data_IF_172087909830
#
_entry.id   IF_172087909830
#
_cell.length_a   1.000
_cell.length_b   1.000
_cell.length_c   1.000
_cell.angle_alpha   90.00
_cell.angle_beta   90.00
_cell.angle_gamma   90.00
#
_symmetry.space_group_name_H-M   'P 1'
#
loop_
_entity.id
_entity.type
_entity.pdbx_description
1 polymer ?
#
# COMPACT_ATOMS: atom_id res chain seq x y z
N UNK A 1 -30.03 -23.63 21.14
CA UNK A 1 -30.52 -23.93 19.92
C UNK A 1 -29.94 -22.46 18.78
N UNK A 2 -29.34 -22.84 18.34
CA UNK A 2 -28.58 -21.45 17.04
C UNK A 2 -29.96 -20.86 17.07
N UNK A 3 -30.14 -19.78 17.35
CA UNK A 3 -31.36 -18.79 16.40
C UNK A 3 -31.11 -18.56 14.99
N UNK A 4 -32.40 -19.09 14.90
CA UNK A 4 -32.55 -18.80 12.52
C UNK A 4 -32.14 -17.72 12.03
N UNK A 5 -31.97 -16.58 12.90
CA UNK A 5 -31.93 -15.13 12.43
C UNK A 5 -30.39 -14.61 12.38
N UNK A 6 -29.45 -15.09 13.31
CA UNK A 6 -28.12 -15.33 13.67
C UNK A 6 -27.70 -16.17 12.50
N UNK A 7 -28.32 -17.77 12.21
CA UNK A 7 -27.83 -18.78 10.76
C UNK A 7 -28.11 -18.00 9.48
N UNK A 8 -29.40 -17.09 9.23
CA UNK A 8 -29.36 -15.66 8.02
C UNK A 8 -27.92 -14.87 8.13
N UNK A 9 -27.95 -14.72 9.10
CA UNK A 9 -27.32 -13.46 8.75
C UNK A 9 -25.46 -14.01 8.64
N UNK A 10 -25.17 -15.06 9.53
CA UNK A 10 -24.05 -15.76 8.72
C UNK A 10 -23.83 -15.98 7.33
N UNK A 11 -24.97 -17.29 7.06
CA UNK A 11 -25.14 -17.62 5.66
C UNK A 11 -25.25 -16.68 4.74
N UNK A 12 -25.64 -15.19 5.17
CA UNK A 12 -25.89 -14.08 4.09
C UNK A 12 -23.94 -13.61 3.57
N UNK A 13 -23.48 -13.30 5.12
CA UNK A 13 -22.76 -12.79 5.16
C UNK A 13 -21.13 -13.82 4.02
N UNK A 14 -21.32 -15.18 4.25
CA UNK A 14 -20.76 -16.27 3.98
C UNK A 14 -21.04 -16.16 2.60
N UNK A 15 -22.45 -15.67 1.70
CA UNK A 15 -22.67 -15.66 0.15
C UNK A 15 -21.72 -14.39 -0.06
N UNK A 16 -21.52 -12.95 0.59
CA UNK A 16 -20.73 -11.94 0.37
C UNK A 16 -19.53 -12.36 0.16
N UNK A 17 -19.06 -13.19 1.13
CA UNK A 17 -17.55 -13.19 1.27
C UNK A 17 -17.33 -14.04 0.18
N UNK A 18 -18.24 -15.27 -0.12
CA UNK A 18 -17.83 -15.88 -1.32
C UNK A 18 -17.94 -15.63 -2.77
N UNK A 19 -18.71 -14.33 -2.99
CA UNK A 19 -18.97 -13.29 -4.12
C UNK A 19 -17.40 -12.36 -3.95
N UNK A 20 -16.41 -11.65 -2.98
CA UNK A 20 -15.79 -11.20 -3.27
C UNK A 20 -14.58 -12.10 -3.43
N UNK A 21 -14.50 -13.37 -2.94
CA UNK A 21 -13.22 -14.70 -3.21
C UNK A 21 -13.40 -14.88 -4.32
N UNK A 22 -14.80 -15.44 -5.08
CA UNK A 22 -14.38 -15.58 -6.45
C UNK A 22 -14.14 -14.46 -7.17
N UNK A 23 -14.11 -13.36 -7.00
CA UNK A 23 -13.78 -11.54 -7.54
C UNK A 23 -12.35 -11.54 -7.65
N UNK A 24 -12.08 -11.90 -6.53
CA UNK A 24 -10.19 -11.49 -6.62
C UNK A 24 -9.39 -12.35 -7.14
N UNK A 25 -10.17 -13.74 -6.84
CA UNK A 25 -9.38 -15.12 -7.60
C UNK A 25 -9.70 -14.51 -9.29
N UNK A 26 -10.74 -14.51 -9.90
CA UNK A 26 -11.38 -14.11 -10.96
C UNK A 26 -10.19 -12.88 -11.71
N UNK A 27 -10.46 -11.76 -11.02
CA UNK A 27 -9.57 -10.64 -11.62
C UNK A 27 -7.50 -10.97 -11.29
N UNK A 28 -7.26 -12.10 -10.50
CA UNK A 28 -5.84 -12.48 -10.32
C UNK A 28 -5.70 -13.09 -11.65
N UNK A 29 -6.83 -13.97 -11.78
CA UNK A 29 -6.09 -14.87 -13.33
C UNK A 29 -6.56 -14.08 -14.32
N UNK A 30 -7.50 -13.26 -14.49
CA UNK A 30 -7.42 -12.54 -15.82
C UNK A 30 -6.31 -11.15 -15.85
N UNK A 31 -5.67 -11.24 -14.76
CA UNK A 31 -4.68 -10.10 -14.81
C UNK A 31 -3.22 -10.62 -15.39
N UNK A 32 -3.48 -12.15 -14.86
CA UNK A 32 -2.26 -13.36 -15.61
C UNK A 32 -2.10 -13.46 -17.10
N UNK A 33 -3.42 -13.02 -17.73
CA UNK A 33 -3.55 -13.73 -18.91
C UNK A 33 -3.69 -12.70 -19.59
N UNK A 34 -3.91 -11.48 -19.34
CA UNK A 34 -3.51 -10.16 -20.41
C UNK A 34 -2.50 -9.94 -19.85
N UNK A 35 -1.65 -10.68 -19.37
CA UNK A 35 0.18 -10.19 -19.35
C UNK A 35 0.12 -9.06 -18.37
N UNK A 36 -0.96 -8.30 -17.73
CA UNK A 36 -0.81 -6.70 -17.26
C UNK A 36 0.57 -7.27 -15.87
N UNK A 37 1.36 -6.87 -15.81
CA UNK A 37 1.95 -6.58 -14.68
C UNK A 37 1.34 -6.91 -13.59
N UNK A 38 1.53 -7.76 -12.75
CA UNK A 38 1.00 -7.99 -11.01
C UNK A 38 1.16 -6.57 -10.83
N UNK A 39 0.50 -5.56 -10.27
CA UNK A 39 0.46 -4.10 -9.65
C UNK A 39 1.21 -4.59 -8.77
N UNK A 40 2.44 -4.20 -8.65
CA UNK A 40 3.63 -4.31 -7.28
C UNK A 40 2.84 -4.04 -6.50
N UNK A 41 2.60 -5.27 -5.48
CA UNK A 41 1.78 -5.03 -4.47
C UNK A 41 2.73 -4.21 -3.25
N UNK A 42 3.89 -4.23 -3.51
CA UNK A 42 5.14 -3.19 -3.30
C UNK A 42 5.97 -2.57 -4.02
N UNK A 43 5.44 -1.42 -4.61
CA UNK A 43 6.25 -0.87 -5.53
C UNK A 43 7.89 -0.45 -4.41
N UNK A 44 7.71 -0.78 -3.06
CA UNK A 44 8.51 -0.40 -2.15
C UNK A 44 9.34 -1.69 -2.00
N UNK A 45 9.30 -3.02 -2.65
CA UNK A 45 9.96 -4.08 -1.70
C UNK A 45 11.22 -4.64 -1.70
N UNK A 46 11.88 -3.53 -2.63
CA UNK A 46 13.33 -3.77 -2.94
C UNK A 46 13.97 -3.00 -2.29
N UNK A 47 13.18 -2.03 -1.04
CA UNK A 47 13.30 -0.65 -0.24
C UNK A 47 13.28 -0.78 1.11
N UNK A 48 14.32 -0.95 2.19
CA UNK A 48 14.39 -0.73 3.48
C UNK A 48 12.84 -0.33 4.05
N UNK A 49 12.66 -0.68 5.34
CA UNK A 49 11.67 -0.20 5.79
C UNK A 49 12.18 1.47 6.18
N UNK A 50 13.25 1.74 6.05
CA UNK A 50 13.65 2.92 6.50
C UNK A 50 14.44 3.22 5.30
N UNK A 51 13.47 4.48 4.96
CA UNK A 51 13.42 5.40 3.51
C UNK A 51 14.51 6.67 3.64
N UNK A 52 15.78 6.51 2.89
CA UNK A 52 16.40 8.08 2.85
C UNK A 52 15.68 8.98 1.61
N UNK A 53 16.14 10.26 1.80
CA UNK A 53 16.16 11.64 0.88
C UNK A 53 16.30 10.66 -0.41
N UNK A 54 17.28 9.98 -0.88
CA UNK A 54 17.89 9.34 -2.15
C UNK A 54 16.67 8.08 -2.48
N UNK A 55 16.01 7.58 -1.42
CA UNK A 55 15.13 6.49 -1.94
C UNK A 55 14.01 7.01 -2.60
N UNK A 56 13.60 7.95 -1.54
CA UNK A 56 12.43 9.03 -2.33
C UNK A 56 12.85 9.61 -3.50
N UNK A 57 13.83 9.87 -3.71
CA UNK A 57 14.51 10.90 -5.21
C UNK A 57 14.05 9.58 -6.61
N UNK A 58 14.10 8.20 -6.12
CA UNK A 58 14.13 7.03 -7.07
C UNK A 58 12.70 6.55 -6.97
N UNK A 59 12.08 6.45 -6.19
CA UNK A 59 10.44 6.08 -6.01
C UNK A 59 10.21 6.52 -6.62
N UNK A 60 9.75 8.22 -6.59
CA UNK A 60 9.70 9.31 -7.09
C UNK A 60 9.88 9.84 -8.46
N UNK A 61 10.75 9.27 -9.06
CA UNK A 61 11.40 9.86 -10.29
C UNK A 61 11.63 11.62 -9.92
N UNK A 62 11.56 11.74 -8.84
CA UNK A 62 12.22 13.83 -8.73
C UNK A 62 13.98 13.63 -8.58
N UNK A 63 14.39 14.85 -8.81
CA UNK A 63 15.38 15.37 -8.42
C UNK A 63 15.58 15.57 -7.02
N UNK A 64 17.32 15.34 -6.10
CA UNK A 64 17.22 15.21 -4.84
C UNK A 64 16.70 16.48 -4.37
N UNK A 65 17.05 17.56 -4.72
CA UNK A 65 15.98 18.92 -4.36
C UNK A 65 14.50 19.07 -4.18
N UNK A 66 13.82 18.30 -4.74
CA UNK A 66 12.55 18.63 -4.93
C UNK A 66 12.09 17.41 -3.54
N UNK A 67 13.06 16.04 -3.50
CA UNK A 67 13.02 15.31 -2.70
C UNK A 67 13.04 15.65 -1.43
N UNK A 68 14.08 16.82 -1.06
CA UNK A 68 14.16 17.45 -0.16
C UNK A 68 12.74 18.81 0.07
N UNK A 69 12.71 18.90 -0.31
CA UNK A 69 11.43 19.89 -0.77
C UNK A 69 10.10 19.47 0.33
N UNK A 70 9.89 17.89 -0.76
CA UNK A 70 8.98 17.14 -0.09
C UNK A 70 9.26 16.85 1.61
N UNK A 71 10.21 16.49 1.96
CA UNK A 71 10.46 16.48 3.14
C UNK A 71 10.38 16.83 3.93
N UNK A 72 10.88 18.49 3.44
CA UNK A 72 10.38 19.58 4.42
C UNK A 72 9.05 20.44 4.24
N UNK A 73 8.28 19.68 3.70
CA UNK A 73 6.93 20.17 3.43
C UNK A 73 6.04 19.91 4.59
N UNK A 74 6.61 18.98 5.22
CA UNK A 74 5.40 18.42 6.28
C UNK A 74 4.32 17.94 6.15
N UNK A 75 4.22 16.98 4.82
CA UNK A 75 3.30 16.35 4.24
C UNK A 75 2.62 14.84 4.98
N UNK A 76 4.26 14.42 5.54
CA UNK A 76 4.14 13.47 6.47
C UNK A 76 5.07 13.18 7.57
N UNK A 77 5.13 12.10 8.27
CA UNK A 77 6.48 12.06 9.65
C UNK A 77 7.76 11.73 8.74
N UNK A 78 8.43 11.98 9.64
CA UNK A 78 10.07 12.68 9.22
C UNK A 78 10.86 12.49 10.37
N UNK A 79 12.16 11.31 10.73
CA UNK A 79 12.89 11.12 11.99
C UNK A 79 13.99 12.30 11.33
N UNK A 80 14.89 13.43 12.05
CA UNK A 80 15.98 13.71 11.26
C UNK A 80 16.99 13.09 12.70
N UNK A 81 17.91 12.59 12.18
CA UNK A 81 19.43 11.78 13.81
C UNK A 81 19.96 12.91 12.62
N UNK A 82 21.33 14.05 13.46
CA UNK A 82 22.18 15.04 12.83
C UNK A 82 21.69 15.24 11.69
N UNK A 83 22.35 14.97 11.01
CA UNK A 83 22.14 15.67 9.36
C UNK A 83 21.40 14.82 8.32
N UNK A 84 21.04 13.76 9.12
CA UNK A 84 20.35 12.61 8.15
C UNK A 84 19.57 12.70 8.48
N UNK A 85 17.90 12.54 7.28
CA UNK A 85 16.78 12.31 7.16
C UNK A 85 16.19 10.73 7.11
N UNK A 86 15.24 10.22 8.13
CA UNK A 86 14.51 8.89 7.96
C UNK A 86 13.20 8.88 7.63
N UNK A 87 12.79 7.74 6.87
CA UNK A 87 11.14 7.99 6.68
C UNK A 87 10.85 6.80 7.36
N UNK A 88 9.87 6.18 7.77
CA UNK A 88 9.29 4.97 7.91
C UNK A 88 8.33 4.66 6.16
N UNK A 89 8.91 3.73 6.41
CA UNK A 89 8.03 2.85 4.63
C UNK A 89 6.64 2.58 4.41
N UNK A 90 5.91 3.02 5.67
CA UNK A 90 4.69 2.57 5.86
C UNK A 90 4.12 4.23 5.65
N UNK A 91 4.53 4.68 6.58
CA UNK A 91 3.97 6.36 6.39
C UNK A 91 4.46 6.98 5.01
N UNK A 92 5.28 6.61 4.63
CA UNK A 92 5.40 7.36 3.01
C UNK A 92 4.35 6.38 2.39
N UNK A 93 4.31 5.08 2.39
CA UNK A 93 3.25 4.74 1.44
C UNK A 93 1.66 5.19 2.57
N UNK A 94 1.20 5.30 3.04
CA UNK A 94 0.44 5.61 3.32
C UNK A 94 -0.49 7.21 3.22
N UNK A 95 0.81 8.42 3.19
CA UNK A 95 1.10 9.08 2.19
C UNK A 95 0.70 9.34 0.77
N UNK A 96 1.33 8.06 0.38
CA UNK A 96 0.72 8.25 -1.49
C UNK A 96 -0.52 7.72 -1.96
N UNK A 97 -0.71 6.76 -0.82
CA UNK A 97 -2.22 6.50 -1.22
C UNK A 97 -3.65 7.60 -0.33
N UNK A 98 -3.22 8.84 -0.09
CA UNK A 98 -3.80 9.84 -0.02
C UNK A 98 -4.67 9.48 1.50
N UNK A 99 -4.14 8.96 2.31
CA UNK A 99 -4.51 9.11 3.40
C UNK A 99 -3.91 9.40 5.02
#
# INVERSE_FOLDING_TARGET
MIDVDTLIKEVRAYRELLKEYQYEKEKAELRKELGLPEVDDDVLKNYDDILTPKDIQKILGISLNHAYELIHSGQFQVIKIGQRYRILKSVFVEWLKGQ
#
